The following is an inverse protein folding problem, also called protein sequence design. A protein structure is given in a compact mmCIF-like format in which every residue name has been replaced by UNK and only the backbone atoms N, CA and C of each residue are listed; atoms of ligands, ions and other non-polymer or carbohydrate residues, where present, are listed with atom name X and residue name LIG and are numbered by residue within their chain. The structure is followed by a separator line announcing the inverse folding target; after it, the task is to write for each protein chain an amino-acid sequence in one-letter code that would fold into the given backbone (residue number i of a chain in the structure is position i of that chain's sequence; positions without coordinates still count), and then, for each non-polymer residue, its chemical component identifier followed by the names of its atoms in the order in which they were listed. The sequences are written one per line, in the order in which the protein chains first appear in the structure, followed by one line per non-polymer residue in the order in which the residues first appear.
data_IF_101109887376
#
_entry.id   IF_101109887376
#
_cell.length_a   1.000
_cell.length_b   1.000
_cell.length_c   1.000
_cell.angle_alpha   90.00
_cell.angle_beta   90.00
_cell.angle_gamma   90.00
#
_symmetry.space_group_name_H-M   'P 1'
#
loop_
_entity.id
_entity.type
_entity.pdbx_description
1 polymer ?
#
# COMPACT_ATOMS: atom_id res chain seq x y z
N UNK A 1 -12.89 -3.32 4.21
CA UNK A 1 -12.69 -4.82 4.81
C UNK A 1 -13.88 -5.28 4.82
N UNK A 2 -15.06 -5.31 5.85
CA UNK A 2 -16.36 -6.08 5.87
C UNK A 2 -17.09 -6.10 4.51
N UNK A 3 -17.29 -5.21 3.84
CA UNK A 3 -18.01 -5.35 2.44
C UNK A 3 -17.03 -6.50 1.41
N UNK A 4 -16.13 -6.31 1.52
CA UNK A 4 -14.66 -7.27 0.88
C UNK A 4 -15.16 -9.15 1.62
N UNK A 5 -15.44 -9.26 2.76
CA UNK A 5 -15.78 -10.14 3.10
C UNK A 5 -17.50 -10.63 3.62
N UNK A 6 -18.18 -9.75 3.13
CA UNK A 6 -19.82 -9.92 2.69
C UNK A 6 -19.54 -10.49 1.48
N UNK A 7 -19.04 -9.44 0.40
CA UNK A 7 -19.48 -10.10 -0.98
C UNK A 7 -18.35 -10.96 -1.64
N UNK A 8 -17.23 -11.45 -0.89
CA UNK A 8 -16.93 -12.76 -1.12
C UNK A 8 -17.79 -13.93 -0.27
N UNK A 9 -18.25 -13.68 0.61
CA UNK A 9 -18.96 -14.61 1.86
C UNK A 9 -17.71 -15.10 1.97
N UNK A 10 -16.54 -14.67 2.74
CA UNK A 10 -15.44 -14.96 3.24
C UNK A 10 -15.75 -15.17 4.82
N UNK A 11 -15.59 -16.32 5.60
CA UNK A 11 -15.47 -16.39 6.86
C UNK A 11 -14.42 -15.54 7.26
N UNK A 12 -14.55 -14.38 8.38
CA UNK A 12 -13.00 -13.86 9.31
C UNK A 12 -12.44 -14.42 9.65
N UNK A 13 -12.54 -15.98 10.08
CA UNK A 13 -11.90 -17.00 10.28
C UNK A 13 -10.88 -17.44 9.30
N UNK A 14 -11.21 -17.44 8.00
CA UNK A 14 -10.15 -17.84 7.04
C UNK A 14 -9.24 -16.33 6.28
N UNK A 15 -9.38 -15.51 7.09
CA UNK A 15 -8.03 -14.50 7.22
C UNK A 15 -6.69 -15.12 7.97
N UNK A 16 -5.67 -15.09 7.22
CA UNK A 16 -4.64 -15.75 8.12
C UNK A 16 -3.33 -14.52 8.03
N UNK A 17 -3.75 -13.33 7.53
CA UNK A 17 -2.95 -11.83 6.87
C UNK A 17 -3.44 -11.05 7.19
N UNK A 18 -3.67 -9.70 8.07
CA UNK A 18 -3.88 -8.63 7.95
C UNK A 18 -2.47 -7.30 7.81
N UNK A 19 -2.37 -6.46 6.46
CA UNK A 19 -1.50 -6.24 6.12
C UNK A 19 -2.11 -4.37 5.80
N UNK A 20 -1.64 -3.29 6.96
CA UNK A 20 -2.30 -1.75 6.85
C UNK A 20 -0.96 -1.07 5.87
N UNK A 21 -1.43 -0.30 4.61
CA UNK A 21 -0.70 0.68 4.12
C UNK A 21 -0.77 2.62 4.59
N UNK A 22 -0.37 3.13 5.38
CA UNK A 22 -0.57 4.43 5.84
C UNK A 22 0.70 5.69 5.79
N UNK A 23 0.50 6.92 5.23
CA UNK A 23 1.44 7.83 5.62
C UNK A 23 0.98 8.69 6.31
N UNK A 24 -0.19 8.65 7.19
CA UNK A 24 -0.95 9.17 8.25
C UNK A 24 -1.45 8.52 9.45
N UNK A 25 -0.30 8.23 9.89
CA UNK A 25 -0.19 7.29 11.11
C UNK A 25 -0.49 8.37 12.52
N UNK A 26 -1.42 8.08 13.20
CA UNK A 26 -1.85 8.91 14.20
C UNK A 26 -1.27 8.29 15.75
N UNK A 27 -1.16 6.89 15.78
CA UNK A 27 -0.63 6.71 16.85
C UNK A 27 0.42 5.29 16.85
N UNK A 28 1.82 5.82 17.18
CA UNK A 28 2.97 5.53 16.56
C UNK A 28 3.39 3.61 17.22
N UNK A 29 2.64 3.75 18.50
CA UNK A 29 2.80 2.02 19.14
C UNK A 29 1.74 1.06 18.81
N UNK A 30 0.24 2.31 19.12
CA UNK A 30 -0.93 1.06 18.95
C UNK A 30 -1.49 0.85 16.73
N UNK A 31 -1.01 0.25 16.14
CA UNK A 31 -0.86 -0.19 15.14
C UNK A 31 -2.91 0.20 14.42
N UNK A 32 -2.66 0.20 13.58
CA UNK A 32 -4.30 0.24 12.57
C UNK A 32 -4.53 -1.07 12.52
N UNK A 33 -3.59 -1.97 11.87
CA UNK A 33 -3.65 -3.34 11.62
C UNK A 33 -4.82 -3.60 13.34
N UNK A 34 -4.25 -3.34 14.40
CA UNK A 34 -4.63 -3.74 15.65
C UNK A 34 -6.14 -3.09 15.97
N UNK A 35 -6.42 -2.29 15.16
CA UNK A 35 -7.48 -1.54 15.93
C UNK A 35 -8.30 -1.75 14.66
N UNK A 36 -8.19 -2.45 13.51
CA UNK A 36 -9.34 -3.36 12.30
C UNK A 36 -9.36 -4.88 13.14
N UNK A 37 -9.02 -5.30 13.81
CA UNK A 37 -8.95 -6.47 14.46
C UNK A 37 -10.64 -6.92 14.47
N UNK A 38 -11.17 -5.63 15.40
CA UNK A 38 -12.78 -5.50 15.57
C UNK A 38 -13.64 -5.98 14.45
N UNK A 39 -13.52 -6.05 13.26
CA UNK A 39 -14.27 -6.62 12.12
C UNK A 39 -13.89 -7.83 11.83
N UNK A 40 -12.98 -8.63 12.92
CA UNK A 40 -12.51 -10.01 12.30
C UNK A 40 -13.27 -11.08 13.52
N UNK A 41 -14.60 -10.84 14.02
CA UNK A 41 -14.90 -11.31 15.28
C UNK A 41 -14.43 -12.65 15.42
N UNK A 42 -14.26 -13.23 16.26
CA UNK A 42 -13.36 -14.57 16.39
C UNK A 42 -12.81 -14.63 16.06
N UNK A 43 -11.70 -14.36 15.32
CA UNK A 43 -10.15 -14.67 14.75
C UNK A 43 -8.91 -13.91 15.70
N UNK A 44 -8.23 -14.51 16.49
CA UNK A 44 -7.34 -14.08 16.95
C UNK A 44 -6.36 -14.63 16.31
N UNK A 45 -6.15 -15.28 15.34
CA UNK A 45 -5.15 -16.01 14.98
C UNK A 45 -4.56 -15.53 13.27
N UNK A 46 -4.12 -14.41 13.57
CA UNK A 46 -4.12 -13.19 12.12
C UNK A 46 -2.53 -12.38 12.46
N UNK A 47 -1.42 -12.83 11.35
CA UNK A 47 -0.44 -11.80 11.07
C UNK A 47 -0.83 -10.56 10.72
N UNK A 48 0.09 -9.81 10.48
CA UNK A 48 0.90 -8.53 9.67
C UNK A 48 1.11 -7.40 10.59
N UNK A 49 1.03 -6.14 9.63
CA UNK A 49 1.87 -5.36 10.25
C UNK A 49 1.32 -3.76 9.93
N UNK A 50 1.46 -2.95 9.91
CA UNK A 50 1.02 -1.53 9.71
C UNK A 50 2.21 -0.67 9.12
N UNK A 51 2.49 -0.79 7.70
CA UNK A 51 3.54 -0.24 7.05
C UNK A 51 3.27 0.91 6.97
N UNK A 52 4.55 2.27 7.61
CA UNK A 52 4.51 3.38 7.69
C UNK A 52 5.40 3.98 6.42
N UNK A 53 4.98 4.64 5.32
CA UNK A 53 5.70 4.93 4.22
C UNK A 53 5.27 6.06 3.35
N UNK A 54 5.62 7.23 2.80
CA UNK A 54 4.47 8.03 2.45
C UNK A 54 4.21 7.59 1.05
N UNK A 55 3.55 7.03 0.17
CA UNK A 55 3.24 6.70 -1.15
C UNK A 55 2.87 5.12 -1.21
N UNK A 56 4.24 4.59 -0.49
CA UNK A 56 4.51 3.33 -0.34
C UNK A 56 4.20 2.31 0.14
N UNK A 57 3.69 2.56 1.07
CA UNK A 57 3.19 1.88 2.67
C UNK A 57 1.77 0.78 1.83
N UNK A 58 1.40 1.30 0.95
CA UNK A 58 0.22 0.43 0.60
C UNK A 58 0.59 -0.67 -0.78
N UNK A 59 1.69 -0.54 -1.45
CA UNK A 59 2.33 -1.32 -2.23
C UNK A 59 3.33 -2.03 -1.12
N UNK A 60 4.03 -1.82 -0.48
CA UNK A 60 5.14 -2.65 0.81
C UNK A 60 3.82 -3.76 1.50
N UNK A 61 2.71 -3.04 1.40
CA UNK A 61 1.72 -4.12 2.37
C UNK A 61 0.98 -5.02 1.33
N UNK A 62 0.71 -4.71 0.12
CA UNK A 62 0.30 -5.65 -0.97
C UNK A 62 1.37 -6.77 -1.36
N UNK A 63 2.76 -6.35 -1.71
CA UNK A 63 3.82 -7.71 -1.68
C UNK A 63 4.18 -8.45 -0.29
N UNK A 64 4.26 -7.84 0.77
CA UNK A 64 4.00 -8.97 2.01
C UNK A 64 3.12 -9.72 2.23
N UNK A 65 1.94 -9.43 1.44
CA UNK A 65 0.86 -9.99 1.64
C UNK A 65 1.03 -11.10 0.47
N UNK A 66 1.40 -11.02 -0.82
CA UNK A 66 1.56 -12.00 -1.88
C UNK A 66 2.58 -12.73 -1.43
N UNK A 67 3.86 -12.08 -1.15
CA UNK A 67 5.05 -13.12 -0.72
C UNK A 67 4.84 -13.89 0.42
N UNK A 68 3.81 -13.42 1.36
CA UNK A 68 2.91 -14.75 2.61
C UNK A 68 2.65 -15.71 1.80
N UNK A 69 1.52 -15.50 1.05
CA UNK A 69 0.61 -16.35 -0.02
C UNK A 69 2.09 -17.38 -0.66
N UNK A 70 2.55 -16.47 -1.69
CA UNK A 70 3.80 -17.63 -1.93
C UNK A 70 4.94 -18.57 -0.83
N UNK A 71 4.45 -17.90 0.20
CA UNK A 71 5.63 -18.62 0.96
C UNK A 71 5.55 -19.63 1.74
N UNK A 72 6.42 -20.77 2.25
CA UNK A 72 6.01 -22.23 2.23
C UNK A 72 5.52 -22.15 4.26
N UNK A 73 5.38 -20.74 4.62
CA UNK A 73 4.64 -20.21 5.68
C UNK A 73 2.84 -20.65 5.71
N UNK A 74 2.50 -20.72 4.51
CA UNK A 74 1.44 -19.90 3.79
C UNK A 74 0.44 -21.39 4.59
N UNK A 75 -0.48 -21.08 4.89
CA UNK A 75 -1.63 -22.09 5.81
C UNK A 75 -2.87 -22.11 5.03
N UNK A 76 -2.96 -21.78 3.60
CA UNK A 76 -3.84 -21.46 2.70
C UNK A 76 -5.28 -20.49 2.96
N UNK A 77 -5.14 -19.63 4.10
CA UNK A 77 -6.10 -18.43 4.73
C UNK A 77 -5.75 -17.21 3.58
N UNK A 78 -6.37 -16.32 3.27
CA UNK A 78 -6.55 -15.18 2.66
C UNK A 78 -5.79 -14.44 3.56
N UNK A 79 -5.09 -13.04 2.93
CA UNK A 79 -4.58 -12.44 3.60
C UNK A 79 -5.49 -11.15 2.87
N UNK A 80 -5.55 -10.00 3.79
CA UNK A 80 -6.30 -8.46 3.55
C UNK A 80 -5.14 -7.36 3.58
N UNK A 81 -5.03 -6.66 2.75
CA UNK A 81 -4.33 -5.47 2.72
C UNK A 81 -5.33 -4.21 2.63
N UNK A 82 -5.41 -2.87 3.21
CA UNK A 82 -5.54 -2.09 3.52
C UNK A 82 -5.01 -0.86 3.41
N UNK A 83 -5.29 -0.43 2.75
CA UNK A 83 -4.77 1.41 2.51
C UNK A 83 -5.64 2.37 2.66
N UNK A 84 -4.86 3.45 3.70
CA UNK A 84 -5.59 4.20 3.85
C UNK A 84 -5.64 5.86 4.76
N UNK A 85 -5.21 6.82 4.64
CA UNK A 85 -4.97 7.91 4.53
C UNK A 85 -6.19 8.87 5.05
N UNK A 86 -5.53 9.68 5.73
CA UNK A 86 -6.24 10.99 5.92
C UNK A 86 -5.18 12.16 5.63
N UNK A 87 -5.02 12.76 4.13
CA UNK A 87 -4.05 13.46 4.33
C UNK A 87 -4.25 15.50 4.07
N UNK A 88 -3.57 16.05 4.90
CA UNK A 88 -4.18 17.42 5.29
C UNK A 88 -3.14 18.01 5.30
N UNK A 89 -2.64 19.12 4.44
CA UNK A 89 -1.77 20.10 4.00
C UNK A 89 -1.93 21.34 4.79
N UNK A 90 -0.95 22.20 5.00
CA UNK A 90 -1.06 23.22 5.52
C UNK A 90 -1.65 24.19 4.58
N UNK A 91 -2.09 25.51 4.71
CA UNK A 91 -2.64 26.10 4.07
C UNK A 91 -1.62 26.95 2.93
N UNK A 92 -2.07 26.81 1.57
CA UNK A 92 -1.55 26.91 0.49
C UNK A 92 -1.91 25.78 -0.95
N UNK A 93 -0.70 26.03 -2.11
CA UNK A 93 -1.06 24.87 -2.66
C UNK A 93 -1.49 23.99 -2.87
N UNK A 94 -0.84 23.03 -1.88
CA UNK A 94 -1.19 21.92 -1.95
C UNK A 94 -2.10 21.26 -1.09
N UNK A 95 -3.12 22.46 -0.50
CA UNK A 95 -4.24 22.26 0.35
C UNK A 95 -5.56 21.60 -0.31
N UNK A 96 -5.35 22.06 -1.66
CA UNK A 96 -6.64 21.69 -2.47
C UNK A 96 -6.24 19.63 -2.69
N UNK A 97 -5.52 19.58 -2.66
CA UNK A 97 -4.98 17.78 -3.18
C UNK A 97 -5.22 16.85 -1.98
N UNK A 98 -5.34 17.84 -0.37
CA UNK A 98 -5.61 16.87 0.69
C UNK A 98 -7.01 15.91 0.21
N UNK A 99 -7.33 14.97 1.28
CA UNK A 99 -8.24 13.85 1.56
C UNK A 99 -8.16 13.31 2.02
N UNK A 100 -9.29 12.28 2.24
CA UNK A 100 -9.61 10.81 2.94
C UNK A 100 -10.23 10.22 1.93
N UNK A 101 -9.69 8.84 2.15
CA UNK A 101 -9.66 7.36 1.47
C UNK A 101 -9.52 5.95 1.96
N UNK A 102 -9.91 5.05 1.63
CA UNK A 102 -9.74 3.71 2.17
C UNK A 102 -9.89 2.57 0.96
N UNK A 103 -8.58 2.13 0.74
CA UNK A 103 -9.16 0.88 0.03
C UNK A 103 -8.72 -0.75 0.44
N UNK A 104 -9.15 -1.80 0.45
CA UNK A 104 -8.89 -2.79 0.51
C UNK A 104 -8.92 -4.25 -0.51
N UNK A 105 -8.13 -4.69 -0.43
CA UNK A 105 -7.89 -5.77 -1.50
C UNK A 105 -7.71 -7.08 -0.76
N UNK A 106 -7.78 -7.95 -1.40
CA UNK A 106 -8.02 -9.72 -1.04
C UNK A 106 -7.31 -10.38 -1.47
N UNK A 107 -6.40 -10.91 -1.19
CA UNK A 107 -4.56 -11.61 -1.50
C UNK A 107 -5.53 -13.28 -1.25
N UNK A 108 -4.93 -13.90 -2.60
CA UNK A 108 -4.82 -15.27 -2.60
C UNK A 108 -5.00 -16.17 -3.55
N UNK A 109 -5.19 -17.43 -3.77
CA UNK A 109 -5.23 -18.06 -4.98
C UNK A 109 -6.65 -17.64 -5.82
N UNK A 110 -6.41 -18.00 -7.25
CA UNK A 110 -7.80 -18.32 -8.10
C UNK A 110 -8.50 -16.78 -7.89
N UNK A 111 -7.31 -15.39 -7.95
CA UNK A 111 -7.78 -14.73 -7.91
C UNK A 111 -8.10 -13.86 -9.32
N UNK A 112 -8.94 -13.19 -9.93
CA UNK A 112 -9.29 -12.53 -11.37
C UNK A 112 -8.64 -11.17 -12.04
N UNK A 113 -7.33 -10.72 -10.73
CA UNK A 113 -6.51 -10.30 -10.99
C UNK A 113 -5.14 -10.92 -10.67
N UNK A 114 -4.27 -11.19 -11.79
CA UNK A 114 -3.09 -11.68 -11.32
C UNK A 114 -2.07 -10.69 -10.87
N UNK A 115 -0.88 -10.95 -10.28
CA UNK A 115 0.17 -9.84 -10.35
C UNK A 115 1.13 -10.92 -10.94
N UNK A 116 1.49 -10.49 -11.91
CA UNK A 116 2.66 -10.52 -12.56
C UNK A 116 3.86 -10.76 -11.52
N UNK A 117 5.14 -11.86 -11.74
CA UNK A 117 6.41 -11.90 -10.95
C UNK A 117 7.54 -10.67 -10.94
N UNK A 118 7.41 -10.25 -12.44
CA UNK A 118 8.21 -9.22 -13.15
C UNK A 118 7.79 -7.82 -12.50
N UNK A 119 8.92 -7.14 -11.72
CA UNK A 119 8.81 -5.75 -11.14
C UNK A 119 10.09 -5.29 -11.54
N UNK A 120 10.43 -3.92 -11.39
CA UNK A 120 11.77 -3.65 -11.21
C UNK A 120 11.15 -2.65 -9.78
N UNK A 121 12.59 -2.35 -9.28
CA UNK A 121 12.24 -0.88 -8.24
C UNK A 121 13.55 0.09 -8.24
N UNK A 122 13.37 1.14 -7.96
CA UNK A 122 14.26 2.11 -7.66
C UNK A 122 13.95 3.32 -6.89
N UNK A 123 14.75 3.23 -5.59
CA UNK A 123 14.79 4.12 -4.34
C UNK A 123 15.86 5.10 -4.81
N UNK A 124 15.57 6.34 -4.05
CA UNK A 124 16.37 7.48 -3.76
C UNK A 124 15.75 8.01 -2.18
N UNK A 125 16.94 8.22 -1.63
CA UNK A 125 17.33 9.84 -0.77
C UNK A 125 17.19 10.80 -1.21
N UNK A 126 15.83 11.45 -1.00
CA UNK A 126 15.59 12.54 -1.29
C UNK A 126 14.22 13.44 -0.18
N UNK A 127 14.44 14.66 -0.26
CA UNK A 127 13.71 15.48 0.83
C UNK A 127 12.53 16.50 -0.13
N UNK A 128 12.05 15.50 -1.00
CA UNK A 128 11.01 16.28 -1.63
C UNK A 128 9.62 16.25 -0.83
N UNK A 129 9.28 15.21 -0.44
CA UNK A 129 7.88 15.15 0.54
C UNK A 129 8.32 14.92 1.84
N UNK A 130 8.22 15.50 2.92
CA UNK A 130 8.69 14.90 4.28
C UNK A 130 7.29 15.73 5.77
N UNK A 131 7.27 14.83 6.36
CA UNK A 131 6.85 16.03 7.64
C UNK A 131 7.84 16.37 8.80
N UNK A 132 8.08 17.59 8.73
CA UNK A 132 9.56 18.04 9.54
C UNK A 132 8.78 17.24 11.22
N UNK A 133 9.90 17.13 12.13
CA UNK A 133 10.05 16.90 13.51
C UNK A 133 9.51 18.32 14.36
N UNK A 134 7.88 17.43 15.07
CA UNK A 134 7.54 18.56 15.68
C UNK A 134 6.27 19.54 14.52
N UNK A 135 6.45 19.23 13.71
CA UNK A 135 5.30 20.05 12.30
C UNK A 135 3.89 19.07 12.26
N UNK A 136 2.90 20.02 12.04
CA UNK A 136 1.64 19.26 11.97
C UNK A 136 1.45 18.60 10.87
N UNK A 137 1.66 19.57 9.38
CA UNK A 137 1.83 19.29 8.32
C UNK A 137 2.76 18.41 7.66
N UNK A 138 2.97 17.65 6.47
CA UNK A 138 4.04 17.56 5.87
C UNK A 138 4.58 18.66 4.73
N UNK A 139 5.66 18.80 4.80
CA UNK A 139 6.52 19.72 2.98
C UNK A 139 6.19 18.99 1.91
N UNK A 140 5.92 20.04 1.30
CA UNK A 140 6.45 19.42 -0.62
C UNK A 140 7.11 20.13 -1.34
N UNK A 141 7.99 19.83 -1.86
CA UNK A 141 8.79 20.88 -2.60
C UNK A 141 8.45 20.28 -4.29
N UNK A 142 7.35 20.94 -4.69
CA UNK A 142 6.38 20.32 -5.60
C UNK A 142 7.95 19.95 -7.06
N UNK A 143 8.44 20.74 -7.24
CA UNK A 143 9.62 20.76 -8.61
C UNK A 143 10.26 19.36 -8.50
N UNK A 144 10.69 19.83 -7.09
CA UNK A 144 11.98 18.33 -6.74
C UNK A 144 11.14 16.69 -7.11
N UNK A 145 9.80 17.04 -6.33
CA UNK A 145 8.90 15.68 -6.41
C UNK A 145 8.77 15.38 -7.97
N UNK A 146 8.25 15.67 -8.70
CA UNK A 146 8.16 15.60 -10.30
C UNK A 146 9.27 14.96 -10.96
N UNK A 147 10.03 15.54 -11.00
CA UNK A 147 11.96 15.32 -11.03
C UNK A 147 11.83 13.94 -10.50
N UNK A 148 11.93 13.81 -9.36
CA UNK A 148 12.24 12.29 -8.33
C UNK A 148 11.34 11.29 -9.11
N UNK A 149 9.99 11.72 -9.54
CA UNK A 149 9.17 10.68 -10.01
C UNK A 149 9.43 10.18 -11.06
N UNK A 150 9.80 11.01 -12.04
CA UNK A 150 10.19 10.69 -13.59
C UNK A 150 11.39 10.32 -13.57
N UNK A 151 12.31 10.41 -12.31
CA UNK A 151 13.60 9.61 -12.94
C UNK A 151 13.64 8.37 -12.55
N UNK A 152 12.42 8.07 -11.25
CA UNK A 152 12.52 6.62 -10.67
C UNK A 152 11.78 5.92 -11.72
N UNK A 153 10.41 6.43 -12.60
CA UNK A 153 10.20 5.66 -13.34
C UNK A 153 10.86 5.29 -14.67
N UNK A 154 11.99 6.65 -14.98
CA UNK A 154 13.26 6.27 -16.46
C UNK A 154 13.75 4.97 -16.16
N UNK A 155 14.05 5.03 -14.61
CA UNK A 155 15.09 3.78 -14.16
C UNK A 155 14.55 2.90 -13.86
N UNK A 156 13.13 2.59 -13.54
CA UNK A 156 12.15 0.89 -13.21
C UNK A 156 12.27 0.74 -14.65
N UNK A 157 11.74 1.59 -15.76
CA UNK A 157 11.78 1.14 -17.46
C UNK A 157 13.05 0.74 -18.14
N UNK A 158 13.96 1.08 -17.73
CA UNK A 158 15.42 1.50 -18.45
C UNK A 158 15.74 -0.41 -17.75
N UNK A 159 16.02 -0.54 -16.84
CA UNK A 159 16.26 -1.96 -15.85
C UNK A 159 16.03 -3.25 -17.00
N UNK A 160 16.80 -3.76 -17.37
CA UNK A 160 16.54 -4.69 -18.18
C UNK A 160 15.90 -5.83 -17.58
N UNK A 161 15.21 -5.96 -16.38
CA UNK A 161 14.21 -6.82 -15.58
C UNK A 161 13.07 -6.26 -15.72
N UNK A 162 13.10 -5.23 -16.30
CA UNK A 162 11.62 -4.59 -16.85
C UNK A 162 10.70 -5.30 -17.61
N UNK A 163 9.60 -4.83 -17.51
CA UNK A 163 8.57 -5.70 -18.76
C UNK A 163 9.09 -5.15 -19.98
N UNK A 164 9.91 -4.39 -20.29
CA UNK A 164 10.41 -4.05 -21.29
C UNK A 164 9.68 -3.46 -22.61
N UNK A 165 8.09 -3.54 -22.55
CA UNK A 165 7.25 -2.73 -24.26
C UNK A 165 5.73 -2.30 -23.34
N UNK A 166 5.72 -1.43 -22.59
CA UNK A 166 4.83 -0.73 -23.09
C UNK A 166 3.55 -0.58 -23.25
N UNK A 167 3.76 -0.84 -24.69
CA UNK A 167 3.20 -0.55 -26.17
C UNK A 167 2.52 -2.20 -25.77
N UNK A 168 3.02 -3.23 -25.31
CA UNK A 168 2.03 -4.23 -25.44
C UNK A 168 1.22 -4.15 -24.30
N UNK A 169 1.03 -3.22 -23.49
CA UNK A 169 -0.31 -3.35 -21.69
C UNK A 169 -1.35 -2.56 -22.91
N UNK A 170 -2.39 -3.18 -22.34
CA UNK A 170 -3.84 -2.48 -22.64
C UNK A 170 -3.94 -0.93 -22.12
N UNK A 171 -3.02 -0.82 -20.96
CA UNK A 171 -3.44 0.44 -19.88
C UNK A 171 -2.23 0.16 -19.14
N UNK A 172 -1.91 1.59 -18.95
CA UNK A 172 -0.77 1.58 -17.95
C UNK A 172 -1.22 2.54 -16.93
N UNK A 173 -1.00 2.43 -15.78
CA UNK A 173 -1.49 3.33 -14.23
C UNK A 173 -0.22 3.82 -13.63
N UNK A 174 0.07 4.99 -13.78
CA UNK A 174 0.81 5.73 -13.30
C UNK A 174 0.51 6.91 -11.51
N UNK A 175 1.17 6.85 -11.18
CA UNK A 175 1.14 7.44 -9.95
C UNK A 175 1.07 8.75 -9.99
#
# INVERSE_FOLDING_TARGET
CARLLENYKIDPKNVGRLEVGTETLIDKSKSIKTSLLRLFEGNANMEGVTSVNACYGGTAALFNSVAWVESSAWDGRYAIVVCGDIAVYEKGPARPSGGCGAVALLIGPDASLVLEPTRTTHALDCWDFYKPKGGEYPLVDGALSQACYLRCVDACYSNPGSYGNLAACDYCVFH
#
